data_IF_490200511093
#
_entry.id   IF_490200511093
#
_cell.length_a   1.000
_cell.length_b   1.000
_cell.length_c   1.000
_cell.angle_alpha   90.00
_cell.angle_beta   90.00
_cell.angle_gamma   90.00
#
_symmetry.space_group_name_H-M   'P 1'
#
loop_
_entity.id
_entity.type
_entity.pdbx_description
1 polymer ?
#
# COMPACT_ATOMS: atom_id res chain seq x y z
N UNK A 1 41.11 39.47 -20.48
CA UNK A 1 39.92 38.69 -20.88
C UNK A 1 39.81 37.11 -20.66
N UNK A 2 41.20 36.55 -20.26
CA UNK A 2 40.93 35.29 -19.69
C UNK A 2 39.83 34.08 -18.58
N UNK A 3 40.38 35.08 -17.57
CA UNK A 3 39.64 35.02 -16.41
C UNK A 3 37.44 35.10 -16.78
N UNK A 4 36.88 36.13 -17.30
CA UNK A 4 35.90 36.12 -16.85
C UNK A 4 35.35 34.78 -18.29
N UNK A 5 35.87 34.28 -19.57
CA UNK A 5 35.30 33.64 -20.16
C UNK A 5 34.95 32.07 -19.46
N UNK A 6 36.51 31.74 -18.40
CA UNK A 6 36.46 30.44 -17.85
C UNK A 6 35.70 30.82 -16.50
N UNK A 7 35.36 31.63 -16.01
CA UNK A 7 34.39 31.81 -15.13
C UNK A 7 32.92 31.44 -15.85
N UNK A 8 32.50 32.13 -16.67
CA UNK A 8 31.26 31.79 -17.29
C UNK A 8 31.16 30.43 -17.70
N UNK A 9 32.38 29.84 -18.62
CA UNK A 9 31.78 28.26 -18.95
C UNK A 9 31.79 27.43 -17.96
N UNK A 10 32.75 27.34 -16.86
CA UNK A 10 32.36 26.60 -15.17
C UNK A 10 31.10 26.93 -14.87
N UNK A 11 30.34 28.30 -14.93
CA UNK A 11 29.13 28.10 -14.48
C UNK A 11 28.27 27.85 -14.84
N UNK A 12 28.18 27.60 -16.24
CA UNK A 12 27.01 27.16 -17.13
C UNK A 12 27.87 25.85 -17.11
N UNK A 13 28.78 24.70 -16.92
CA UNK A 13 29.12 23.07 -17.16
C UNK A 13 28.25 23.17 -15.81
N UNK A 14 28.25 23.79 -14.54
CA UNK A 14 27.50 23.23 -12.74
C UNK A 14 26.18 23.62 -12.86
N UNK A 15 25.42 24.42 -13.73
CA UNK A 15 24.37 24.67 -14.31
C UNK A 15 23.51 23.01 -14.87
N UNK A 16 24.38 23.10 -16.14
CA UNK A 16 23.52 22.14 -16.72
C UNK A 16 23.71 20.62 -16.21
N UNK A 17 25.02 20.64 -15.20
CA UNK A 17 25.35 19.16 -14.69
C UNK A 17 24.26 18.85 -13.68
N UNK A 18 23.81 20.26 -12.45
CA UNK A 18 22.72 19.91 -11.90
C UNK A 18 21.55 19.58 -12.10
N UNK A 19 21.01 20.62 -13.36
CA UNK A 19 20.13 20.14 -14.00
C UNK A 19 19.43 18.68 -14.65
N UNK A 20 20.81 18.07 -14.73
CA UNK A 20 20.83 17.00 -15.66
C UNK A 20 20.35 16.11 -14.25
N UNK A 21 21.34 16.14 -13.38
CA UNK A 21 21.24 15.37 -12.11
C UNK A 21 19.69 15.73 -11.19
N UNK A 22 18.80 17.00 -11.54
CA UNK A 22 17.25 16.69 -10.96
C UNK A 22 16.48 16.28 -11.47
N UNK A 23 16.73 16.22 -13.34
CA UNK A 23 16.01 15.34 -14.08
C UNK A 23 16.01 13.68 -13.73
N UNK A 24 17.45 13.22 -13.59
CA UNK A 24 17.72 12.17 -13.20
C UNK A 24 16.91 11.05 -11.55
N UNK A 25 17.14 12.11 -10.87
CA UNK A 25 16.23 12.30 -9.44
C UNK A 25 14.73 12.30 -9.94
N UNK A 26 14.54 13.27 -10.61
CA UNK A 26 13.06 13.29 -10.57
C UNK A 26 12.27 12.08 -11.32
N UNK A 27 13.06 11.69 -12.25
CA UNK A 27 12.72 10.37 -13.13
C UNK A 27 12.76 8.91 -12.37
N UNK A 28 13.52 8.78 -11.29
CA UNK A 28 13.88 8.00 -10.36
C UNK A 28 12.46 8.11 -9.80
N UNK A 29 11.88 9.04 -8.76
CA UNK A 29 11.24 9.18 -7.90
C UNK A 29 9.42 9.06 -8.69
N UNK A 30 9.24 9.84 -10.11
CA UNK A 30 8.30 8.97 -10.51
C UNK A 30 8.18 7.72 -10.88
N UNK A 31 9.07 6.78 -11.87
CA UNK A 31 9.36 5.90 -12.11
C UNK A 31 8.62 4.81 -10.88
N UNK A 32 9.23 4.78 -9.11
CA UNK A 32 8.68 3.98 -8.34
C UNK A 32 7.45 4.77 -7.72
N UNK A 33 7.05 5.73 -7.52
CA UNK A 33 5.87 6.39 -7.69
C UNK A 33 4.82 5.62 -8.54
N UNK A 34 5.04 5.09 -9.95
CA UNK A 34 3.97 4.73 -11.05
C UNK A 34 3.89 3.18 -10.78
N UNK A 35 5.43 2.42 -10.23
CA UNK A 35 5.11 0.98 -10.40
C UNK A 35 4.39 0.94 -8.61
N UNK A 36 4.37 1.55 -8.09
CA UNK A 36 4.32 1.67 -6.78
C UNK A 36 2.04 1.53 -6.97
N UNK A 37 2.14 2.65 -8.35
CA UNK A 37 0.44 2.82 -7.73
C UNK A 37 0.36 1.61 -9.09
N UNK A 38 0.94 1.22 -9.67
CA UNK A 38 0.25 -0.05 -10.32
C UNK A 38 0.20 -1.43 -9.94
N UNK A 39 1.35 -1.61 -8.90
CA UNK A 39 0.97 -2.65 -7.88
C UNK A 39 0.04 -2.41 -6.90
N UNK A 40 -0.88 -1.28 -6.42
CA UNK A 40 -1.46 -0.86 -5.50
C UNK A 40 -2.82 -1.29 -6.32
N UNK A 41 -3.03 -1.08 -7.73
CA UNK A 41 -4.28 -1.17 -8.59
C UNK A 41 -4.36 -2.56 -8.89
N UNK A 42 -3.07 -3.22 -9.11
CA UNK A 42 -3.33 -4.89 -8.96
C UNK A 42 -3.82 -5.62 -8.07
N UNK A 43 -3.57 -5.11 -6.79
CA UNK A 43 -3.53 -5.69 -5.42
C UNK A 43 -5.52 -5.56 -5.94
N UNK A 44 -5.73 -3.97 -5.71
CA UNK A 44 -7.11 -3.80 -5.56
C UNK A 44 -7.85 -4.80 -6.46
N UNK A 45 -7.40 -4.87 -8.02
CA UNK A 45 -8.36 -5.69 -8.77
C UNK A 45 -8.56 -7.27 -8.40
N UNK A 46 -7.15 -7.52 -7.52
CA UNK A 46 -6.98 -9.04 -7.64
C UNK A 46 -8.19 -9.23 -6.48
N UNK A 47 -8.39 -8.39 -5.04
CA UNK A 47 -9.55 -8.35 -4.09
C UNK A 47 -10.76 -7.97 -4.66
N UNK A 48 -10.70 -7.26 -5.51
CA UNK A 48 -12.29 -6.67 -6.10
C UNK A 48 -12.63 -8.27 -6.76
N UNK A 49 -11.72 -9.00 -7.32
CA UNK A 49 -12.46 -9.89 -8.04
C UNK A 49 -12.83 -11.13 -7.38
N UNK A 50 -12.15 -11.48 -6.22
CA UNK A 50 -12.64 -12.39 -5.02
C UNK A 50 -13.78 -11.76 -4.09
N UNK A 51 -14.29 -10.83 -4.34
CA UNK A 51 -15.08 -9.94 -3.18
C UNK A 51 -16.41 -10.29 -4.21
N UNK A 52 -16.18 -10.26 -5.34
CA UNK A 52 -17.68 -10.19 -6.43
C UNK A 52 -17.61 -12.05 -6.49
N UNK A 53 -17.02 -12.47 -6.27
CA UNK A 53 -17.52 -14.50 -6.33
C UNK A 53 -18.89 -14.68 -6.01
N UNK A 54 -19.50 -15.51 -6.60
CA UNK A 54 -20.79 -15.91 -6.17
C UNK A 54 -20.86 -16.67 -4.86
N UNK A 55 -19.15 -17.56 -4.74
CA UNK A 55 -19.22 -18.46 -3.78
C UNK A 55 -17.31 -18.11 -4.18
N UNK A 56 -17.34 -18.24 -2.72
CA UNK A 56 -15.78 -17.77 -1.92
C UNK A 56 -15.52 -18.60 -1.13
N UNK A 57 -14.33 -19.05 -0.34
CA UNK A 57 -13.62 -19.83 -0.04
C UNK A 57 -12.37 -19.49 1.01
N UNK A 58 -11.80 -19.20 2.18
CA UNK A 58 -10.57 -18.99 2.08
C UNK A 58 -9.27 -19.16 1.64
N UNK A 59 -9.58 -20.62 0.94
CA UNK A 59 -8.20 -20.68 0.31
C UNK A 59 -8.28 -20.09 -1.06
N UNK A 60 -9.47 -19.61 -1.79
CA UNK A 60 -9.14 -18.43 -2.56
C UNK A 60 -8.35 -17.33 -2.59
N UNK A 61 -9.13 -16.76 -1.34
CA UNK A 61 -7.95 -15.56 -0.73
C UNK A 61 -6.51 -16.07 -0.87
N UNK A 62 -6.26 -17.46 -0.13
CA UNK A 62 -4.65 -17.45 0.45
C UNK A 62 -4.28 -17.82 -0.88
N UNK A 63 -5.26 -18.77 -2.10
CA UNK A 63 -4.31 -18.92 -3.50
C UNK A 63 -3.88 -17.28 -3.90
N UNK A 64 -4.50 -16.15 -3.59
CA UNK A 64 -4.36 -14.93 -4.34
C UNK A 64 -2.83 -13.98 -3.53
N UNK A 65 -3.11 -14.22 -2.34
CA UNK A 65 -2.72 -13.07 -1.65
C UNK A 65 -1.51 -14.02 -0.43
N UNK A 66 -1.56 -15.45 -0.37
CA UNK A 66 -0.96 -15.88 0.64
C UNK A 66 -1.73 -16.25 1.82
N UNK A 67 -0.66 -16.64 2.86
CA UNK A 67 -1.27 -16.66 3.98
C UNK A 67 -1.68 -15.54 5.03
N UNK A 68 -2.99 -15.57 5.51
CA UNK A 68 -2.99 -14.55 6.37
C UNK A 68 -2.09 -14.44 7.71
N UNK A 69 -1.82 -13.08 7.94
CA UNK A 69 -1.70 -12.63 9.31
C UNK A 69 -2.19 -13.36 10.55
N UNK A 70 -3.65 -13.29 10.42
CA UNK A 70 -4.47 -13.65 11.54
C UNK A 70 -5.61 -14.55 11.32
N UNK A 71 -5.80 -15.79 11.48
CA UNK A 71 -7.20 -16.48 11.14
C UNK A 71 -8.28 -16.64 12.30
N UNK A 72 -9.21 -16.40 12.69
CA UNK A 72 -9.98 -15.84 14.54
C UNK A 72 -11.68 -16.62 14.03
N UNK A 73 -11.98 -17.38 14.62
CA UNK A 73 -13.97 -17.66 14.51
C UNK A 73 -14.41 -16.78 15.16
N UNK A 74 -15.37 -16.51 14.13
CA UNK A 74 -16.46 -15.77 14.77
C UNK A 74 -18.15 -15.81 14.41
N UNK A 75 -19.51 -14.87 14.84
CA UNK A 75 -20.40 -15.76 14.49
C UNK A 75 -20.86 -14.13 13.37
N UNK A 76 -21.40 -14.77 12.29
CA UNK A 76 -22.34 -14.31 11.27
C UNK A 76 -23.65 -14.67 11.09
N UNK A 77 -24.08 -14.15 11.71
CA UNK A 77 -25.83 -14.45 11.42
C UNK A 77 -26.58 -15.89 12.26
N UNK A 78 -25.81 -15.93 13.01
CA UNK A 78 -25.35 -16.86 14.22
C UNK A 78 -25.52 -18.63 13.49
N UNK A 79 -24.90 -18.68 12.20
CA UNK A 79 -23.78 -19.52 11.64
C UNK A 79 -22.10 -19.19 12.09
N UNK A 80 -21.42 -20.05 12.17
CA UNK A 80 -20.02 -20.54 12.28
C UNK A 80 -19.17 -19.56 11.10
N UNK A 81 -18.23 -18.72 11.10
CA UNK A 81 -17.56 -18.07 10.17
C UNK A 81 -16.46 -17.44 10.59
N UNK A 82 -15.13 -17.83 9.35
CA UNK A 82 -14.21 -17.00 9.30
C UNK A 82 -13.76 -15.61 9.08
N UNK A 83 -12.97 -15.43 10.33
CA UNK A 83 -12.59 -13.66 10.27
C UNK A 83 -10.94 -14.05 9.81
N UNK A 84 -10.64 -13.46 8.66
CA UNK A 84 -8.93 -13.69 8.11
C UNK A 84 -8.78 -11.91 7.70
N UNK A 85 -7.33 -12.09 7.88
CA UNK A 85 -6.37 -10.71 8.10
C UNK A 85 -5.40 -10.98 7.24
N UNK A 86 -5.47 -9.95 6.17
CA UNK A 86 -3.83 -9.71 5.40
C UNK A 86 -3.50 -8.14 5.51
N UNK A 87 -2.12 -8.30 5.76
CA UNK A 87 -1.60 -6.69 5.80
C UNK A 87 -1.06 -6.58 4.33
N UNK A 88 -1.44 -5.80 3.07
CA UNK A 88 -1.40 -5.80 2.15
C UNK A 88 -0.76 -4.61 1.11
N UNK A 89 -0.05 -4.42 2.81
CA UNK A 89 1.09 -3.29 2.88
C UNK A 89 2.85 -3.99 1.75
N UNK A 90 3.08 -4.22 1.56
CA UNK A 90 4.47 -4.38 0.35
C UNK A 90 3.82 -3.99 -1.03
N UNK A 91 2.63 -3.33 -0.98
CA UNK A 91 2.40 -2.77 -2.36
C UNK A 91 2.04 -1.09 -2.28
N UNK A 92 2.06 -1.15 -1.06
CA UNK A 92 2.12 0.55 -0.69
C UNK A 92 2.91 1.19 0.38
N UNK A 93 3.64 2.23 -0.52
CA UNK A 93 4.80 3.01 0.46
C UNK A 93 4.75 3.95 1.16
N UNK A 94 3.55 4.56 1.16
CA UNK A 94 3.05 5.83 2.30
C UNK A 94 2.34 5.02 3.39
N UNK A 95 0.98 3.99 2.94
CA UNK A 95 -0.17 3.94 3.86
C UNK A 95 -0.37 2.35 4.15
N UNK A 96 0.03 2.09 5.08
CA UNK A 96 0.07 0.86 5.73
C UNK A 96 -1.94 0.30 5.54
N UNK A 97 -2.26 -0.99 4.45
CA UNK A 97 -3.50 -1.11 4.61
C UNK A 97 -3.94 -2.91 5.15
N UNK A 98 -4.64 -2.74 5.86
CA UNK A 98 -5.12 -4.25 5.94
C UNK A 98 -6.70 -4.75 5.59
N UNK A 99 -6.11 -5.78 4.35
CA UNK A 99 -7.64 -6.87 4.04
C UNK A 99 -8.13 -7.34 5.20
N UNK A 100 -9.44 -7.06 5.58
CA UNK A 100 -10.35 -8.11 6.85
C UNK A 100 -11.70 -8.35 6.23
N UNK A 101 -11.34 -10.10 6.01
CA UNK A 101 -12.97 -10.86 5.20
C UNK A 101 -13.19 -11.79 6.95
N UNK A 102 -14.91 -11.52 6.34
CA UNK A 102 -15.45 -12.42 7.24
C UNK A 102 -15.98 -13.74 5.88
N UNK A 103 -15.94 -14.78 5.97
CA UNK A 103 -16.37 -15.98 4.76
C UNK A 103 -17.01 -16.94 6.36
N UNK A 104 -18.15 -17.20 5.67
CA UNK A 104 -19.05 -18.15 5.87
C UNK A 104 -18.88 -19.53 5.21
N UNK A 105 -18.37 -20.80 5.64
CA UNK A 105 -17.54 -21.39 5.50
C UNK A 105 -18.18 -23.14 4.80
N UNK A 106 -19.47 -22.87 5.68
CA UNK A 106 -20.57 -23.38 5.08
C UNK A 106 -21.24 -23.54 3.98
N UNK A 107 -21.39 -22.21 3.89
CA UNK A 107 -22.45 -21.61 2.40
C UNK A 107 -21.00 -21.63 1.50
N UNK A 108 -20.02 -21.09 1.59
CA UNK A 108 -19.37 -20.81 0.76
C UNK A 108 -19.33 -19.47 0.29
N UNK A 109 -19.45 -18.05 1.25
CA UNK A 109 -20.34 -16.82 0.36
C UNK A 109 -19.05 -16.08 1.64
N UNK A 110 -18.82 -14.98 1.25
CA UNK A 110 -18.46 -13.37 1.89
C UNK A 110 -19.21 -13.27 2.34
N UNK A 111 -19.02 -13.33 3.76
CA UNK A 111 -20.15 -12.21 4.49
C UNK A 111 -19.65 -10.84 4.44
N UNK A 112 -18.76 -10.25 4.79
CA UNK A 112 -17.85 -8.88 4.88
C UNK A 112 -16.26 -8.85 4.38
N UNK A 113 -16.26 -8.23 3.69
CA UNK A 113 -14.87 -7.44 3.42
C UNK A 113 -14.76 -6.32 3.56
N UNK A 114 -13.72 -5.62 3.69
CA UNK A 114 -13.20 -4.26 3.73
C UNK A 114 -11.66 -4.17 4.00
N UNK A 115 -11.42 -3.21 3.27
CA UNK A 115 -9.81 -2.77 3.25
C UNK A 115 -9.55 -1.44 4.14
N UNK A 116 -8.55 -1.79 5.20
CA UNK A 116 -8.56 -0.37 6.34
C UNK A 116 -7.45 0.26 6.28
N UNK A 117 -7.31 1.38 6.26
CA UNK A 117 -6.09 2.24 5.72
C UNK A 117 -5.55 2.18 7.79
N UNK A 118 -4.60 1.88 8.22
CA UNK A 118 -3.76 1.93 9.28
C UNK A 118 -3.21 3.44 9.42
N UNK A 119 -3.89 4.07 10.65
CA UNK A 119 -3.35 5.45 10.95
C UNK A 119 -2.56 5.32 12.25
N UNK A 120 -1.61 6.03 11.93
CA UNK A 120 -0.51 6.37 13.48
C UNK A 120 -1.45 7.82 13.91
N UNK A 121 -1.54 8.03 14.75
CA UNK A 121 -2.30 9.23 15.79
C UNK A 121 -1.18 9.76 16.30
N UNK A 122 -0.64 10.59 16.12
CA UNK A 122 0.50 11.46 16.94
C UNK A 122 -0.15 12.30 17.69
N UNK A 123 0.15 11.66 19.44
CA UNK A 123 -0.74 12.45 20.43
C UNK A 123 0.75 13.39 21.07
N UNK A 124 0.44 14.20 21.23
CA UNK A 124 1.19 15.28 21.90
C UNK A 124 0.51 16.04 23.22
N UNK A 125 0.71 16.33 24.54
CA UNK A 125 0.49 16.45 25.95
C UNK A 125 -1.15 16.12 25.72
N UNK A 126 -1.69 15.03 25.29
CA UNK A 126 -2.74 14.33 25.61
C UNK A 126 -3.72 14.51 24.75
N UNK A 127 -3.11 15.65 23.63
CA UNK A 127 -4.27 15.92 22.42
C UNK A 127 -3.67 15.47 20.96
N UNK A 128 -4.69 15.34 19.95
CA UNK A 128 -4.37 14.94 18.55
C UNK A 128 -3.90 15.64 18.12
N UNK A 129 -2.95 15.47 17.70
CA UNK A 129 -2.06 16.92 16.86
C UNK A 129 -2.12 16.41 15.21
N UNK A 130 -1.70 15.02 14.87
CA UNK A 130 -1.97 14.54 13.49
C UNK A 130 -2.58 12.65 12.91
N UNK A 131 -3.12 12.86 12.40
CA UNK A 131 -3.71 11.54 12.22
C UNK A 131 -2.95 11.40 10.71
N UNK A 132 -1.73 10.65 10.66
CA UNK A 132 -0.89 10.09 9.28
C UNK A 132 -1.05 8.72 9.18
N UNK A 133 -1.05 8.48 8.08
CA UNK A 133 -1.13 7.54 7.34
C UNK A 133 0.34 6.22 8.36
N UNK A 134 -0.38 5.12 8.44
CA UNK A 134 0.69 4.26 9.55
C UNK A 134 1.44 3.93 8.20
N UNK A 135 3.18 3.79 8.52
CA UNK A 135 4.08 3.26 7.47
C UNK A 135 4.23 1.95 7.63
N UNK A 136 4.19 1.08 6.98
CA UNK A 136 4.23 -0.41 6.80
C UNK A 136 5.59 -0.96 8.08
N UNK A 137 5.20 -1.89 8.71
CA UNK A 137 6.54 -2.04 9.70
C UNK A 137 7.69 -2.92 8.70
N UNK A 138 8.86 -2.48 9.29
CA UNK A 138 9.81 -2.56 8.38
C UNK A 138 10.28 -4.27 9.06
N UNK A 139 10.49 -5.35 7.98
CA UNK A 139 10.87 -6.69 7.94
C UNK A 139 12.28 -6.80 8.52
#
# INVERSE_FOLDING_TARGET
MQNILTTVVVLVIVTVLAALMLVLTTKVVNYSLEQEKKAADEATATIDSLVKLDHVALSDFIEKLGEPDNVTNVMCEQNRCIKARWDISTVYVRCWKRLQVILNEEQKTLFYSEVIPLKEIKVKDGSVESEVCAEAPKS
#
